data_IF_111423575944
#
_entry.id   IF_111423575944
#
_cell.length_a   1.000
_cell.length_b   1.000
_cell.length_c   1.000
_cell.angle_alpha   90.00
_cell.angle_beta   90.00
_cell.angle_gamma   90.00
#
_symmetry.space_group_name_H-M   'P 1'
#
loop_
_entity.id
_entity.type
_entity.pdbx_description
1 polymer ?
#
# COMPACT_ATOMS: atom_id res chain seq x y z
N UNK A 1 -55.75 -14.39 18.61
CA UNK A 1 -54.55 -13.46 19.11
C UNK A 1 -53.99 -13.74 20.17
N UNK A 2 -52.29 -13.87 20.02
CA UNK A 2 -51.56 -12.80 19.47
C UNK A 2 -50.23 -13.96 19.15
N UNK A 3 -49.86 -13.29 17.63
CA UNK A 3 -48.85 -14.02 17.02
C UNK A 3 -47.52 -13.93 17.96
N UNK A 4 -46.78 -14.35 18.47
CA UNK A 4 -45.35 -14.34 19.02
C UNK A 4 -44.60 -13.63 18.25
N UNK A 5 -44.47 -12.26 17.87
CA UNK A 5 -43.57 -12.05 16.89
C UNK A 5 -41.98 -12.57 17.47
N UNK A 6 -41.35 -13.08 17.21
CA UNK A 6 -39.68 -13.18 17.68
C UNK A 6 -39.17 -11.66 17.94
N UNK A 7 -38.78 -11.28 18.67
CA UNK A 7 -38.10 -10.04 19.53
C UNK A 7 -37.18 -9.59 18.05
N UNK A 8 -37.78 -8.45 17.28
CA UNK A 8 -36.85 -8.16 16.14
C UNK A 8 -35.38 -7.62 16.66
N UNK A 9 -35.47 -7.15 17.87
CA UNK A 9 -34.08 -7.09 18.89
C UNK A 9 -32.82 -7.65 19.12
N UNK A 10 -33.59 -9.21 18.83
CA UNK A 10 -32.99 -10.14 19.23
C UNK A 10 -32.20 -10.70 17.92
N UNK A 11 -33.11 -10.71 16.93
CA UNK A 11 -32.31 -11.16 15.18
C UNK A 11 -31.26 -9.95 15.47
N UNK A 12 -31.64 -8.36 14.84
CA UNK A 12 -30.70 -7.55 14.99
C UNK A 12 -29.41 -7.53 15.82
N UNK A 13 -29.52 -7.42 16.93
CA UNK A 13 -28.05 -8.00 17.93
C UNK A 13 -27.47 -9.12 17.82
N UNK A 14 -28.15 -10.37 17.26
CA UNK A 14 -27.56 -11.22 16.69
C UNK A 14 -26.78 -10.75 15.05
N UNK A 15 -27.42 -10.26 14.06
CA UNK A 15 -26.94 -9.60 12.88
C UNK A 15 -25.81 -8.73 13.06
N UNK A 16 -26.25 -7.87 14.38
CA UNK A 16 -24.93 -6.75 14.80
C UNK A 16 -23.08 -7.36 14.89
N UNK A 17 -23.82 -8.55 15.91
CA UNK A 17 -22.59 -9.60 16.37
C UNK A 17 -21.79 -9.94 15.62
N UNK A 18 -22.72 -11.13 14.17
CA UNK A 18 -22.25 -11.23 13.22
C UNK A 18 -21.69 -10.95 12.79
N UNK A 19 -22.00 -9.25 12.35
CA UNK A 19 -21.39 -8.32 11.19
C UNK A 19 -20.00 -7.41 11.94
N UNK A 20 -19.69 -7.88 13.17
CA UNK A 20 -18.88 -7.77 14.08
C UNK A 20 -17.73 -8.73 13.81
N UNK A 21 -18.06 -9.86 14.24
CA UNK A 21 -17.20 -11.30 13.86
C UNK A 21 -16.87 -11.75 12.72
N UNK A 22 -17.71 -11.08 11.62
CA UNK A 22 -16.66 -11.23 10.03
C UNK A 22 -16.00 -10.25 9.51
N UNK A 23 -16.09 -9.02 10.40
CA UNK A 23 -14.91 -7.67 10.53
C UNK A 23 -13.76 -8.64 10.66
N UNK A 24 -13.51 -9.03 9.56
CA UNK A 24 -11.75 -9.44 9.87
C UNK A 24 -11.22 -8.41 9.81
N UNK A 25 -10.15 -8.00 10.47
CA UNK A 25 -9.13 -6.97 9.80
C UNK A 25 -8.57 -6.89 8.71
N UNK A 26 -8.32 -6.59 7.91
CA UNK A 26 -8.32 -6.76 6.36
C UNK A 26 -6.35 -6.39 6.85
N UNK A 27 -6.46 -7.88 6.74
CA UNK A 27 -4.82 -8.14 6.82
C UNK A 27 -4.36 -6.35 5.43
N UNK A 28 -3.10 -5.42 6.36
CA UNK A 28 -2.98 -4.68 5.49
C UNK A 28 -1.74 -5.24 4.69
N UNK A 29 -2.08 -5.98 3.89
CA UNK A 29 -0.50 -6.99 3.06
C UNK A 29 -0.33 -5.95 2.15
N UNK A 30 0.76 -5.91 2.15
CA UNK A 30 2.47 -4.39 1.62
C UNK A 30 2.36 -5.19 0.03
N UNK A 31 2.33 -4.18 -0.80
CA UNK A 31 2.52 -4.79 -2.06
C UNK A 31 3.31 -4.10 -2.91
N UNK A 32 4.59 -5.11 -3.72
CA UNK A 32 5.74 -4.41 -4.38
C UNK A 32 5.43 -4.03 -5.50
N UNK A 33 5.14 -2.95 -5.88
CA UNK A 33 4.78 -2.28 -7.64
C UNK A 33 5.40 -1.08 -7.85
N UNK A 34 5.52 -0.90 -9.34
CA UNK A 34 5.65 0.17 -9.75
C UNK A 34 4.53 1.92 -9.58
N UNK A 35 4.61 2.41 -8.40
CA UNK A 35 3.93 3.43 -7.97
C UNK A 35 3.78 4.49 -9.37
N UNK A 36 3.12 5.31 -10.05
CA UNK A 36 2.97 6.40 -10.73
C UNK A 36 2.87 7.72 -10.42
N UNK A 37 3.88 8.65 -10.86
CA UNK A 37 3.64 10.32 -10.33
C UNK A 37 3.80 11.49 -10.90
N UNK A 38 2.69 12.50 -11.44
CA UNK A 38 3.00 13.75 -11.72
C UNK A 38 3.99 14.75 -11.06
N UNK A 39 4.81 15.38 -11.68
CA UNK A 39 5.42 16.00 -11.44
C UNK A 39 5.74 17.61 -11.48
N UNK A 40 3.84 18.40 -11.85
CA UNK A 40 3.63 19.56 -12.22
C UNK A 40 4.55 20.52 -10.84
N UNK A 41 4.95 21.12 -11.91
CA UNK A 41 5.75 22.45 -10.28
C UNK A 41 6.60 21.94 -9.76
N UNK A 42 7.59 21.26 -10.13
CA UNK A 42 8.52 20.50 -9.68
C UNK A 42 8.25 19.36 -8.62
N UNK A 43 6.68 18.85 -8.28
CA UNK A 43 6.43 18.77 -6.53
C UNK A 43 5.96 17.36 -7.34
N UNK A 44 6.42 16.12 -6.55
CA UNK A 44 5.40 14.62 -6.78
C UNK A 44 4.24 14.83 -6.38
N UNK A 45 3.09 14.00 -7.34
CA UNK A 45 1.38 14.01 -7.16
C UNK A 45 1.28 12.90 -6.85
N UNK A 46 0.90 11.97 -6.20
CA UNK A 46 0.74 10.40 -6.56
C UNK A 46 -0.85 10.51 -8.05
N UNK A 47 -0.14 9.56 -9.50
CA UNK A 47 -1.38 10.10 -10.03
C UNK A 47 -2.42 9.44 -9.84
N UNK A 48 -3.90 10.57 -10.35
CA UNK A 48 -5.05 9.99 -10.50
C UNK A 48 -5.66 8.96 -11.43
N UNK A 49 -4.52 8.90 -12.82
CA UNK A 49 -4.66 8.04 -13.58
C UNK A 49 -3.51 7.22 -14.08
N UNK A 50 -3.99 5.63 -14.37
CA UNK A 50 -2.60 5.02 -14.98
C UNK A 50 -2.25 5.47 -15.99
N UNK A 51 -0.42 4.87 -16.53
CA UNK A 51 0.16 5.27 -16.79
C UNK A 51 -0.15 5.23 -18.48
N UNK A 52 -1.31 4.33 -19.11
CA UNK A 52 -1.91 3.96 -20.24
C UNK A 52 -2.96 5.07 -20.46
N UNK A 53 -3.01 5.36 -19.80
CA UNK A 53 -4.51 6.45 -20.14
C UNK A 53 -3.90 8.47 -19.48
N UNK A 54 -2.84 8.31 -19.10
CA UNK A 54 -2.31 9.96 -18.37
C UNK A 54 -1.68 10.11 -20.11
N UNK A 55 -2.19 11.29 -20.67
CA UNK A 55 -1.57 12.19 -21.66
C UNK A 55 -0.75 13.34 -21.32
N UNK A 56 0.71 13.27 -20.93
CA UNK A 56 1.06 14.57 -20.42
C UNK A 56 1.08 15.36 -21.50
N UNK A 57 1.15 16.56 -21.37
CA UNK A 57 1.55 17.66 -21.94
C UNK A 57 2.80 17.72 -22.66
N UNK A 58 3.57 18.50 -23.53
CA UNK A 58 4.76 19.13 -23.82
C UNK A 58 5.58 19.55 -22.55
N UNK A 59 6.28 19.18 -21.68
CA UNK A 59 7.04 19.82 -20.72
C UNK A 59 6.70 19.51 -19.28
N UNK A 60 5.59 18.51 -19.93
CA UNK A 60 5.68 17.32 -18.35
C UNK A 60 6.92 16.78 -18.05
N UNK A 61 7.08 16.45 -16.65
CA UNK A 61 7.73 15.21 -15.77
C UNK A 61 6.75 14.20 -15.42
N UNK A 62 7.11 13.14 -15.50
CA UNK A 62 6.14 11.62 -15.14
C UNK A 62 6.99 10.86 -14.16
N UNK A 63 6.76 10.50 -13.33
CA UNK A 63 7.61 9.56 -12.48
C UNK A 63 7.20 8.26 -12.12
N UNK A 64 8.12 7.35 -12.17
CA UNK A 64 7.70 5.83 -11.99
C UNK A 64 8.47 5.07 -10.65
N UNK A 65 8.21 5.13 -10.02
CA UNK A 65 8.81 4.36 -8.49
C UNK A 65 8.60 2.66 -8.31
N UNK A 66 9.61 2.56 -8.06
CA UNK A 66 9.43 0.65 -7.77
C UNK A 66 9.81 1.08 -6.05
N UNK A 67 8.21 0.38 -5.63
CA UNK A 67 8.56 0.19 -3.50
C UNK A 67 7.44 -0.58 -3.44
N UNK A 68 7.98 -0.92 -2.06
CA UNK A 68 6.53 -1.60 -0.98
C UNK A 68 5.19 -0.90 -0.45
N UNK A 69 4.42 -0.71 -0.87
CA UNK A 69 3.46 0.03 0.24
C UNK A 69 2.45 -1.12 0.82
N UNK A 70 2.43 -0.35 2.24
CA UNK A 70 1.07 -0.80 2.25
C UNK A 70 -0.30 -0.86 1.86
N UNK A 71 -0.65 0.72 1.31
CA UNK A 71 -1.55 1.33 0.94
C UNK A 71 -0.81 1.92 -0.39
N UNK A 72 -1.85 1.60 -1.57
CA UNK A 72 -1.18 2.25 -2.79
C UNK A 72 -0.89 3.21 -2.97
N UNK A 73 -1.77 4.40 -2.25
CA UNK A 73 -1.59 6.12 -2.47
C UNK A 73 -0.38 6.59 -1.53
N UNK A 74 -1.85 6.55 0.27
CA UNK A 74 -0.91 7.21 1.33
C UNK A 74 0.03 7.21 1.58
N UNK A 75 0.81 5.97 1.31
CA UNK A 75 2.30 5.62 2.14
C UNK A 75 3.53 5.23 0.64
N UNK A 76 2.75 5.50 -1.23
CA UNK A 76 3.61 5.19 -1.68
C UNK A 76 4.66 5.57 -1.52
N UNK A 77 6.04 5.88 -1.64
CA UNK A 77 7.22 6.10 -1.99
C UNK A 77 7.25 7.16 -3.56
N UNK A 78 7.61 8.37 -3.24
CA UNK A 78 7.85 8.82 -4.39
C UNK A 78 8.79 9.01 -4.82
N UNK A 79 9.26 9.12 -6.00
CA UNK A 79 10.47 9.09 -7.18
C UNK A 79 11.64 9.90 -6.07
N UNK A 80 12.98 9.72 -5.66
CA UNK A 80 14.09 9.88 -5.29
C UNK A 80 14.80 11.45 -6.09
N UNK A 81 14.33 11.27 -6.99
CA UNK A 81 14.74 12.19 -8.28
C UNK A 81 13.73 13.97 -8.44
N UNK A 82 14.29 15.02 -8.23
CA UNK A 82 13.64 15.66 -8.00
C UNK A 82 12.30 15.75 -10.11
N UNK A 83 11.34 16.60 -9.94
CA UNK A 83 11.08 16.45 -10.74
C UNK A 83 10.98 17.82 -12.10
N UNK A 84 12.13 17.70 -12.67
CA UNK A 84 13.05 18.79 -13.25
C UNK A 84 13.26 18.73 -14.96
N UNK A 85 12.10 19.06 -15.59
CA UNK A 85 11.76 18.99 -16.81
C UNK A 85 13.17 19.95 -18.10
N UNK A 86 13.51 20.46 -16.97
CA UNK A 86 14.52 21.83 -18.01
C UNK A 86 15.77 20.43 -17.78
N UNK A 87 16.57 20.63 -16.50
CA UNK A 87 17.54 19.10 -16.20
C UNK A 87 17.43 18.29 -17.65
N UNK A 88 16.12 17.62 -17.14
CA UNK A 88 16.25 16.16 -17.83
C UNK A 88 16.29 16.41 -19.14
N UNK A 89 15.50 17.08 -20.18
CA UNK A 89 15.08 17.65 -21.30
C UNK A 89 16.26 18.27 -21.81
N UNK A 90 17.26 18.83 -21.18
CA UNK A 90 18.15 19.99 -21.54
C UNK A 90 18.79 19.65 -23.02
N UNK A 91 19.12 18.67 -23.09
CA UNK A 91 20.08 18.10 -24.53
C UNK A 91 18.82 17.54 -25.82
N UNK A 92 17.56 18.01 -25.58
CA UNK A 92 16.47 17.23 -26.40
C UNK A 92 15.69 18.47 -26.40
N UNK A 93 16.28 19.05 -27.72
CA UNK A 93 15.43 20.09 -28.58
C UNK A 93 14.13 20.10 -28.83
N UNK A 94 13.34 20.62 -28.82
CA UNK A 94 12.15 20.48 -29.53
C UNK A 94 11.75 20.03 -31.34
N UNK A 95 10.55 18.92 -31.13
CA UNK A 95 10.94 18.79 -33.03
C UNK A 95 9.15 19.04 -32.94
N UNK A 96 8.79 19.52 -34.29
CA UNK A 96 7.69 19.52 -35.30
C UNK A 96 6.79 18.43 -34.92
N UNK A 97 5.33 18.89 -34.66
CA UNK A 97 4.78 17.91 -34.31
C UNK A 97 5.10 16.64 -33.37
N UNK A 98 5.57 16.90 -32.61
CA UNK A 98 6.27 15.78 -31.26
C UNK A 98 6.15 16.53 -29.71
N UNK A 99 6.42 15.83 -28.86
CA UNK A 99 6.10 16.70 -27.29
C UNK A 99 7.25 15.64 -26.50
N UNK A 100 7.71 16.51 -26.01
CA UNK A 100 9.04 16.02 -24.68
C UNK A 100 8.63 15.92 -23.56
N UNK A 101 8.45 14.88 -23.13
CA UNK A 101 7.98 13.81 -21.31
C UNK A 101 9.37 13.90 -20.85
N UNK A 102 9.75 14.42 -19.75
CA UNK A 102 10.85 14.35 -18.68
C UNK A 102 10.46 12.77 -18.18
N UNK A 103 11.22 11.87 -17.72
CA UNK A 103 10.93 10.67 -17.31
C UNK A 103 11.70 10.18 -15.89
N UNK A 104 11.76 9.73 -14.90
CA UNK A 104 11.82 9.72 -13.97
C UNK A 104 11.78 8.60 -13.50
N UNK A 105 13.00 7.21 -13.70
CA UNK A 105 12.32 5.93 -13.15
C UNK A 105 13.15 5.53 -12.40
N UNK A 106 12.63 5.38 -11.15
CA UNK A 106 13.50 5.31 -9.98
C UNK A 106 13.18 4.00 -9.22
N UNK A 107 13.93 3.06 -9.67
CA UNK A 107 13.99 1.36 -9.97
C UNK A 107 14.14 0.91 -7.89
N UNK A 108 13.93 1.90 -7.08
CA UNK A 108 13.64 1.04 -5.77
C UNK A 108 15.07 1.51 -4.76
N UNK A 109 15.01 0.65 -3.16
CA UNK A 109 15.62 0.98 -2.91
C UNK A 109 16.30 -0.96 -2.48
N UNK A 110 17.80 -1.21 -2.23
CA UNK A 110 17.73 -2.85 -2.29
C UNK A 110 16.93 -3.44 -0.81
N UNK A 111 15.97 -2.61 -0.18
CA UNK A 111 15.09 -3.35 0.74
C UNK A 111 13.95 -3.60 0.09
N UNK A 112 13.44 -3.10 -1.07
CA UNK A 112 12.41 -2.98 -1.70
C UNK A 112 12.35 -4.06 -2.48
N UNK A 113 13.57 -4.37 -3.06
CA UNK A 113 13.57 -5.61 -4.45
C UNK A 113 13.42 -6.71 -3.79
N UNK A 114 12.76 -7.85 -4.90
CA UNK A 114 12.28 -9.04 -4.59
C UNK A 114 13.41 -10.09 -4.23
N UNK A 115 13.54 -11.26 -3.31
CA UNK A 115 14.43 -12.22 -3.39
C UNK A 115 15.20 -12.43 -4.30
N UNK A 116 16.79 -12.50 -4.27
CA UNK A 116 17.60 -12.86 -5.37
C UNK A 116 17.54 -11.60 -6.45
N UNK A 117 17.03 -10.49 -6.22
CA UNK A 117 16.98 -9.12 -6.83
C UNK A 117 17.73 -7.88 -6.66
N UNK A 118 18.03 -7.27 -7.51
CA UNK A 118 18.79 -5.57 -7.33
C UNK A 118 17.97 -4.64 -8.02
N UNK A 119 17.99 -3.69 -7.33
CA UNK A 119 17.77 -2.24 -8.89
C UNK A 119 19.10 -2.23 -9.00
N UNK A 120 18.74 -2.01 -10.99
CA UNK A 120 19.65 -2.24 -11.69
C UNK A 120 20.78 -1.16 -11.46
N UNK A 121 20.92 0.40 -10.71
CA UNK A 121 21.03 1.24 -10.34
C UNK A 121 21.32 1.54 -9.13
N UNK A 122 21.54 1.75 -7.73
CA UNK A 122 21.43 2.73 -6.56
C UNK A 122 20.69 4.29 -7.31
N UNK A 123 20.63 4.65 -8.21
CA UNK A 123 20.47 6.42 -8.37
C UNK A 123 19.10 6.23 -9.69
N UNK A 124 18.41 7.13 -9.30
CA UNK A 124 16.93 6.86 -10.31
C UNK A 124 17.68 7.53 -12.02
N UNK A 125 17.27 6.64 -12.56
CA UNK A 125 17.43 7.11 -14.04
C UNK A 125 16.56 8.26 -14.67
N UNK A 126 17.09 8.75 -15.30
CA UNK A 126 16.25 10.16 -16.09
C UNK A 126 16.75 10.07 -17.32
N UNK A 127 15.78 10.15 -17.78
CA UNK A 127 15.24 9.95 -19.77
C UNK A 127 14.40 11.33 -20.58
N UNK A 128 14.41 11.89 -21.32
CA UNK A 128 13.62 12.77 -22.59
C UNK A 128 13.15 11.77 -23.39
N UNK A 129 12.32 11.56 -23.38
CA UNK A 129 11.44 11.21 -23.87
C UNK A 129 10.64 11.88 -25.54
N UNK A 130 10.80 12.19 -26.19
CA UNK A 130 10.00 12.94 -27.65
C UNK A 130 9.12 12.10 -28.39
N UNK A 131 7.99 12.16 -28.04
CA UNK A 131 6.85 11.12 -28.39
C UNK A 131 5.66 11.99 -29.62
N UNK A 132 4.79 11.34 -29.34
CA UNK A 132 3.54 11.92 -30.61
C UNK A 132 2.63 12.78 -29.75
N UNK A 133 1.95 13.75 -30.25
CA UNK A 133 1.23 14.72 -29.25
C UNK A 133 0.59 14.06 -28.48
N UNK A 134 -0.11 13.12 -28.89
CA UNK A 134 -1.49 11.70 -28.10
C UNK A 134 -0.89 11.12 -27.30
N UNK A 135 0.07 10.89 -27.42
CA UNK A 135 1.23 9.68 -26.57
C UNK A 135 0.99 9.56 -24.92
N UNK A 136 0.51 8.25 -24.36
CA UNK A 136 0.49 8.09 -23.56
C UNK A 136 1.72 8.12 -22.93
N UNK A 137 1.99 8.40 -20.99
CA UNK A 137 2.54 7.92 -20.25
C UNK A 137 3.57 6.89 -20.23
N UNK A 138 2.41 6.10 -20.34
CA UNK A 138 3.60 4.48 -20.67
C UNK A 138 3.89 4.67 -22.16
N UNK A 139 3.50 5.29 -23.20
CA UNK A 139 4.49 5.43 -24.70
C UNK A 139 4.99 6.03 -24.37
N UNK A 140 5.07 7.14 -23.50
CA UNK A 140 6.26 7.82 -23.39
C UNK A 140 7.93 7.06 -22.39
N UNK A 141 7.43 5.96 -21.53
CA UNK A 141 8.21 5.06 -20.96
C UNK A 141 8.54 4.06 -21.74
N UNK A 142 7.87 3.44 -22.82
CA UNK A 142 8.06 2.51 -23.50
C UNK A 142 9.53 2.95 -24.69
N UNK A 143 9.56 4.40 -24.99
CA UNK A 143 10.27 4.96 -25.49
C UNK A 143 11.58 5.08 -25.25
N UNK A 144 12.19 5.21 -23.89
CA UNK A 144 13.12 5.26 -23.19
C UNK A 144 13.90 4.00 -22.18
N UNK A 145 13.03 2.87 -21.92
CA UNK A 145 13.06 1.93 -20.63
C UNK A 145 12.52 0.64 -21.13
N UNK A 146 12.76 0.31 -22.11
CA UNK A 146 12.65 -0.98 -22.78
C UNK A 146 13.60 -2.44 -22.05
N UNK A 147 12.79 -3.46 -22.13
CA UNK A 147 11.65 -3.86 -21.99
C UNK A 147 10.45 -3.52 -20.75
N UNK A 148 9.27 -3.53 -21.29
CA UNK A 148 8.54 -3.34 -20.33
C UNK A 148 7.84 -4.88 -20.17
N UNK A 149 7.29 -5.17 -18.93
CA UNK A 149 6.59 -6.52 -18.38
C UNK A 149 5.07 -5.78 -17.79
N UNK A 150 3.95 -6.00 -18.66
CA UNK A 150 2.46 -5.63 -17.89
C UNK A 150 2.29 -7.49 -17.50
N UNK A 151 1.05 -7.37 -16.53
CA UNK A 151 0.50 -8.41 -16.41
C UNK A 151 -1.19 -8.30 -17.32
N UNK A 152 -1.97 -8.89 -17.24
CA UNK A 152 -3.33 -9.14 -17.96
C UNK A 152 -3.86 -8.02 -17.54
N UNK A 153 -3.79 -7.50 -16.44
CA UNK A 153 -4.83 -6.34 -16.08
C UNK A 153 -3.68 -5.37 -16.16
N UNK A 154 -3.17 -4.95 -17.10
CA UNK A 154 -2.23 -4.14 -17.45
C UNK A 154 -1.33 -2.80 -16.53
N UNK A 155 -1.36 -4.06 -15.47
CA UNK A 155 -0.18 -3.44 -14.52
C UNK A 155 1.15 -3.52 -15.03
N UNK A 156 1.92 -2.38 -14.74
CA UNK A 156 3.37 -2.27 -15.23
C UNK A 156 4.29 -3.10 -14.04
N UNK A 157 4.44 -4.15 -14.72
CA UNK A 157 5.28 -5.48 -13.72
C UNK A 157 7.06 -4.94 -13.56
N UNK A 158 7.38 -4.40 -15.07
CA UNK A 158 8.85 -4.34 -14.86
C UNK A 158 9.07 -2.83 -15.97
N UNK A 159 10.44 -2.60 -15.53
CA UNK A 159 10.68 -1.38 -16.58
C UNK A 159 12.23 -1.66 -17.00
N UNK A 160 12.79 -2.07 -18.46
CA UNK A 160 14.09 -2.50 -18.48
C UNK A 160 14.46 -3.55 -18.06
N UNK A 161 13.79 -4.52 -17.68
CA UNK A 161 13.91 -5.70 -16.96
C UNK A 161 13.98 -6.17 -15.58
N UNK A 162 13.85 -5.07 -14.99
CA UNK A 162 13.55 -5.20 -13.48
C UNK A 162 12.29 -4.45 -13.12
N UNK A 163 11.47 -5.09 -11.98
CA UNK A 163 12.26 -6.58 -11.27
C UNK A 163 12.35 -7.37 -12.22
N UNK A 164 12.65 -8.85 -12.46
CA UNK A 164 13.10 -9.92 -13.19
C UNK A 164 11.76 -10.30 -12.58
N UNK A 165 11.19 -10.31 -12.12
CA UNK A 165 9.69 -11.45 -11.52
C UNK A 165 9.00 -10.87 -10.79
N UNK A 166 7.58 -11.53 -10.09
CA UNK A 166 6.49 -10.70 -9.59
C UNK A 166 5.82 -9.83 -10.71
N UNK A 167 4.46 -9.47 -10.04
CA UNK A 167 3.84 -8.09 -10.72
C UNK A 167 2.57 -7.57 -9.99
N UNK A 168 2.94 -7.11 -8.42
CA UNK A 168 2.04 -6.50 -7.32
C UNK A 168 1.74 -7.48 -6.58
N UNK A 169 1.90 -8.59 -6.41
CA UNK A 169 1.68 -9.56 -5.44
C UNK A 169 1.72 -9.34 -4.16
N UNK A 170 0.59 -9.63 -3.36
CA UNK A 170 0.57 -9.10 -2.18
C UNK A 170 1.74 -10.16 -1.02
N UNK A 171 2.74 -9.15 -0.60
CA UNK A 171 3.44 -9.60 0.13
C UNK A 171 2.76 -10.24 1.66
N UNK A 172 3.23 -11.47 2.60
CA UNK A 172 2.53 -11.10 3.77
C UNK A 172 3.60 -10.19 4.58
N UNK A 173 2.93 -10.01 5.92
CA UNK A 173 3.91 -9.07 6.52
C UNK A 173 4.68 -9.53 6.96
N UNK A 174 6.13 -8.94 7.12
CA UNK A 174 7.23 -9.56 8.54
C UNK A 174 6.54 -9.51 9.46
N UNK A 175 7.23 -11.03 10.13
CA UNK A 175 6.57 -10.64 11.93
C UNK A 175 7.16 -9.42 12.32
N UNK A 176 6.52 -8.41 13.29
CA UNK A 176 7.38 -8.24 13.36
C UNK A 176 8.43 -8.03 14.57
N UNK A 177 9.36 -8.01 14.18
CA UNK A 177 10.88 -8.17 15.18
C UNK A 177 10.37 -7.20 16.60
N UNK A 178 10.66 -8.51 17.85
CA UNK A 178 10.51 -7.66 18.53
C UNK A 178 12.07 -7.07 18.69
N UNK A 179 11.68 -5.44 18.85
CA UNK A 179 12.86 -4.40 19.20
C UNK A 179 13.22 -5.16 20.67
N UNK A 180 14.35 -5.56 20.42
CA UNK A 180 15.28 -5.59 21.39
C UNK A 180 16.03 -4.12 21.83
N UNK A 181 15.41 -3.07 22.87
CA UNK A 181 15.39 -2.02 23.24
C UNK A 181 15.91 -1.77 24.66
N UNK A 182 16.56 -2.08 24.78
CA UNK A 182 17.20 -1.41 26.56
C UNK A 182 17.31 -2.60 27.69
N UNK A 183 18.18 -2.90 28.51
CA UNK A 183 18.21 -3.09 29.61
C UNK A 183 18.58 -1.59 30.52
N UNK A 184 18.01 -1.85 31.84
CA UNK A 184 18.70 -1.49 32.94
C UNK A 184 18.76 -2.33 34.09
N UNK A 185 20.13 -2.05 34.56
CA UNK A 185 21.05 -3.53 35.48
C UNK A 185 19.97 -3.51 36.54
N UNK A 186 19.92 -4.74 37.43
CA UNK A 186 20.59 -5.66 38.85
C UNK A 186 19.06 -5.44 39.73
N UNK A 187 18.79 -6.54 40.08
CA UNK A 187 18.06 -7.06 41.37
C UNK A 187 17.82 -8.66 41.12
N UNK A 188 18.80 -9.07 41.73
CA UNK A 188 18.70 -10.70 41.99
C UNK A 188 17.60 -11.47 42.70
N UNK A 189 17.13 -12.68 42.53
CA UNK A 189 16.88 -13.67 43.03
C UNK A 189 16.38 -15.01 42.61
N UNK A 190 17.09 -15.97 43.08
CA UNK A 190 16.68 -17.50 42.75
C UNK A 190 15.07 -17.76 42.71
N UNK A 191 14.36 -18.61 42.04
CA UNK A 191 12.95 -19.18 42.06
C UNK A 191 12.80 -19.97 41.24
N UNK A 192 13.05 -21.53 41.21
CA UNK A 192 12.72 -22.50 40.23
C UNK A 192 11.15 -22.71 39.81
N UNK A 193 10.82 -22.85 38.77
CA UNK A 193 9.35 -23.23 38.42
C UNK A 193 8.89 -22.41 37.69
N UNK A 194 7.85 -23.27 36.56
CA UNK A 194 6.01 -22.71 36.11
C UNK A 194 6.05 -22.73 35.10
N UNK A 195 5.80 -22.99 34.08
CA UNK A 195 4.83 -22.69 32.46
C UNK A 195 4.43 -21.57 32.61
N UNK A 196 4.29 -20.32 32.02
CA UNK A 196 3.44 -19.53 32.20
C UNK A 196 2.61 -19.81 30.53
N UNK A 197 1.69 -20.17 30.20
CA UNK A 197 0.77 -20.24 29.26
C UNK A 197 0.44 -18.77 29.24
N UNK A 198 0.72 -18.16 27.60
CA UNK A 198 0.11 -17.14 26.99
C UNK A 198 -0.86 -16.94 27.35
N UNK A 199 -1.04 -15.71 28.13
CA UNK A 199 -2.58 -15.09 28.56
C UNK A 199 -2.98 -14.49 27.23
N UNK A 200 -4.50 -14.70 27.39
CA UNK A 200 -5.18 -13.95 26.52
C UNK A 200 -5.09 -12.69 26.54
N UNK A 201 -4.67 -11.83 25.48
CA UNK A 201 -4.37 -10.39 25.64
C UNK A 201 -5.44 -9.14 26.34
N UNK A 202 -5.20 -8.21 26.35
CA UNK A 202 -5.94 -7.70 27.27
C UNK A 202 -7.30 -7.08 26.67
N UNK A 203 -7.12 -6.84 25.18
CA UNK A 203 -7.65 -6.38 24.19
C UNK A 203 -9.39 -7.82 24.28
N UNK A 204 -8.61 -8.74 24.33
CA UNK A 204 -10.02 -10.08 24.16
C UNK A 204 -10.80 -9.85 25.65
N UNK A 205 -9.95 -9.53 26.84
CA UNK A 205 -10.59 -10.11 27.88
C UNK A 205 -11.38 -8.47 28.20
N UNK A 206 -11.59 -7.08 27.56
CA UNK A 206 -11.68 -5.87 27.17
C UNK A 206 -12.72 -6.48 26.62
N UNK A 207 -13.19 -6.95 25.22
CA UNK A 207 -14.13 -6.84 24.09
C UNK A 207 -14.89 -8.10 25.24
N UNK A 208 -14.67 -9.48 25.81
CA UNK A 208 -15.67 -10.43 26.09
C UNK A 208 -16.10 -9.47 27.35
N UNK A 209 -16.18 -8.47 28.17
CA UNK A 209 -16.90 -7.92 29.72
C UNK A 209 -17.20 -6.99 28.80
N UNK A 210 -17.00 -6.10 27.62
CA UNK A 210 -18.35 -5.49 27.03
C UNK A 210 -19.65 -5.79 26.24
N UNK A 211 -19.25 -7.19 26.04
CA UNK A 211 -19.97 -7.96 25.31
C UNK A 211 -21.06 -8.62 26.29
N UNK A 212 -20.72 -8.64 27.71
CA UNK A 212 -21.63 -9.49 28.92
C UNK A 212 -21.84 -8.55 29.43
N UNK A 213 -20.95 -6.96 29.68
CA UNK A 213 -22.02 -5.91 30.22
C UNK A 213 -23.46 -5.73 29.24
N UNK A 214 -23.31 -6.00 28.06
CA UNK A 214 -24.58 -5.81 27.01
C UNK A 214 -25.61 -6.67 27.16
N UNK A 215 -25.19 -7.96 27.35
CA UNK A 215 -26.04 -9.07 27.99
C UNK A 215 -26.91 -8.74 28.88
N UNK A 216 -26.34 -8.53 30.18
CA UNK A 216 -27.04 -8.02 31.21
C UNK A 216 -27.76 -6.59 30.72
N UNK A 217 -27.26 -6.06 30.14
CA UNK A 217 -28.01 -4.63 30.27
C UNK A 217 -29.64 -4.93 29.64
N UNK A 218 -29.60 -6.29 28.43
CA UNK A 218 -30.24 -6.14 27.80
C UNK A 218 -31.65 -7.28 28.56
N UNK A 219 -30.98 -8.40 29.33
CA UNK A 219 -31.63 -8.84 30.33
C UNK A 219 -32.43 -8.00 31.21
N UNK A 220 -32.40 -7.19 31.83
CA UNK A 220 -33.01 -6.45 32.68
C UNK A 220 -33.38 -5.75 32.10
N UNK A 221 -33.66 -4.64 30.79
CA UNK A 221 -34.48 -3.76 30.15
C UNK A 221 -35.24 -5.08 29.50
N UNK A 222 -35.46 -6.42 29.80
CA UNK A 222 -36.56 -7.09 29.24
C UNK A 222 -37.07 -7.56 30.63
N UNK A 223 -36.81 -7.65 31.33
CA UNK A 223 -37.34 -7.77 32.59
C UNK A 223 -38.24 -6.00 33.61
N UNK A 224 -37.97 -5.79 33.07
CA UNK A 224 -38.53 -4.24 33.46
C UNK A 224 -39.56 -3.74 31.98
N UNK A 225 -39.94 -4.36 31.10
CA UNK A 225 -40.90 -4.48 30.56
C UNK A 225 -42.11 -5.18 30.44
N UNK A 226 -41.90 -6.30 31.28
CA UNK A 226 -42.65 -6.99 31.90
C UNK A 226 -43.39 -7.33 33.22
N UNK A 227 -43.23 -6.22 33.68
CA UNK A 227 -43.52 -5.72 35.03
C UNK A 227 -44.33 -4.52 34.63
#
# INVERSE_FOLDING_TARGET
MPRRRPPLALALTLGIVLAVLAATPALASSYRYWSFWDGAGGRWAYASMGPSTARPADGSVQGFRFAVSKDAAAEAAQPRAAADFTAICAATPAAEGRKRVALVIDFGVPADAPAGDAPPQPEPRTACAQVAPEATAAEALAAVAKPLRYNSAALLCAVSGYPGQGCGEPMPDAPAEPVAGGEPVAGGAKGDGEKKDGGPSAGLLAGIAAVAALAAAAVWQSRRRTR
#
